data_IF_134997924601
#
_entry.id   IF_134997924601
#
_cell.length_a   1.000
_cell.length_b   1.000
_cell.length_c   1.000
_cell.angle_alpha   90.00
_cell.angle_beta   90.00
_cell.angle_gamma   90.00
#
_symmetry.space_group_name_H-M   'P 1'
#
loop_
_entity.id
_entity.type
_entity.pdbx_description
1 polymer ?
#
# COMPACT_ATOMS: atom_id res chain seq x y z
N UNK A 1 -40.33 -1.46 23.95
CA UNK A 1 -39.62 -0.52 24.19
C UNK A 1 -38.32 -0.81 25.31
N UNK A 2 -38.04 -1.45 25.93
CA UNK A 2 -37.35 -1.86 26.82
C UNK A 2 -36.21 -3.32 26.32
N UNK A 3 -36.79 -3.99 25.92
CA UNK A 3 -36.31 -5.63 24.76
C UNK A 3 -35.32 -4.89 23.37
N UNK A 4 -36.04 -3.45 22.93
CA UNK A 4 -35.41 -3.06 21.58
C UNK A 4 -34.26 -2.48 21.93
N UNK A 5 -33.88 -1.33 23.48
CA UNK A 5 -32.91 -0.82 23.80
C UNK A 5 -31.93 -1.67 24.51
N UNK A 6 -31.99 -3.26 25.03
CA UNK A 6 -31.22 -4.17 25.12
C UNK A 6 -30.70 -4.55 24.15
N UNK A 7 -31.58 -4.51 22.72
CA UNK A 7 -30.56 -5.19 21.72
C UNK A 7 -30.04 -4.13 20.95
N UNK A 8 -30.38 -3.21 21.15
CA UNK A 8 -29.21 -1.89 20.45
C UNK A 8 -28.20 -1.78 21.45
N UNK A 9 -27.99 -1.86 23.18
CA UNK A 9 -26.90 -2.29 23.74
C UNK A 9 -25.88 -3.25 23.36
N UNK A 10 -26.46 -4.40 23.15
CA UNK A 10 -25.70 -5.58 23.02
C UNK A 10 -24.98 -5.11 21.69
N UNK A 11 -25.27 -5.10 20.35
CA UNK A 11 -25.02 -4.59 19.35
C UNK A 11 -23.20 -3.77 19.57
N UNK A 12 -23.73 -2.73 20.33
CA UNK A 12 -22.87 -1.70 20.89
C UNK A 12 -21.76 -2.52 21.58
N UNK A 13 -21.93 -3.25 22.42
CA UNK A 13 -21.03 -4.07 22.66
C UNK A 13 -20.01 -5.28 22.01
N UNK A 14 -20.87 -6.03 21.30
CA UNK A 14 -20.45 -6.23 20.42
C UNK A 14 -19.34 -5.97 19.25
N UNK A 15 -19.96 -4.20 18.86
CA UNK A 15 -19.07 -3.33 18.24
C UNK A 15 -17.73 -3.14 19.15
N UNK A 16 -17.88 -2.86 20.31
CA UNK A 16 -16.54 -2.05 21.13
C UNK A 16 -15.45 -3.30 20.89
N UNK A 17 -15.57 -4.45 21.10
CA UNK A 17 -14.94 -5.80 21.21
C UNK A 17 -14.33 -6.08 19.56
N UNK A 18 -15.16 -5.50 18.51
CA UNK A 18 -14.54 -6.22 17.28
C UNK A 18 -13.12 -4.70 16.81
N UNK A 19 -13.64 -3.64 17.78
CA UNK A 19 -12.74 -2.44 17.23
C UNK A 19 -11.09 -2.48 17.65
N UNK A 20 -11.30 -2.78 19.07
CA UNK A 20 -9.90 -3.80 19.42
C UNK A 20 -9.08 -4.64 18.76
N UNK A 21 -9.68 -5.90 18.67
CA UNK A 21 -9.41 -6.66 17.50
C UNK A 21 -8.93 -6.50 16.13
N UNK A 22 -9.78 -5.22 15.57
CA UNK A 22 -9.47 -4.78 14.09
C UNK A 22 -8.19 -3.55 14.64
N UNK A 23 -8.33 -2.92 15.89
CA UNK A 23 -7.16 -2.23 15.23
C UNK A 23 -5.67 -3.36 15.97
N UNK A 24 -5.73 -4.11 16.49
CA UNK A 24 -4.24 -5.13 16.57
C UNK A 24 -4.22 -5.75 15.44
N UNK A 25 -5.16 -6.61 15.00
CA UNK A 25 -4.67 -6.65 13.26
C UNK A 25 -4.34 -5.89 12.47
N UNK A 26 -4.32 -4.78 12.26
CA UNK A 26 -4.38 -3.49 11.40
C UNK A 26 -2.53 -3.21 11.64
N UNK A 27 -2.53 -3.43 13.01
CA UNK A 27 -1.31 -2.54 13.66
C UNK A 27 -0.37 -3.91 13.33
N UNK A 28 -0.72 -5.15 13.35
CA UNK A 28 0.40 -6.28 13.05
C UNK A 28 0.30 -6.55 11.36
N UNK A 29 -0.29 -6.31 10.73
CA UNK A 29 -0.58 -6.50 9.15
C UNK A 29 0.35 -5.13 8.84
N UNK A 30 0.53 -3.79 9.24
CA UNK A 30 1.11 -2.87 8.91
C UNK A 30 2.73 -2.94 9.04
N UNK A 31 3.13 -3.24 10.07
CA UNK A 31 4.23 -3.95 10.68
C UNK A 31 4.56 -5.11 9.72
N UNK A 32 4.22 -6.13 9.25
CA UNK A 32 4.54 -7.28 7.91
C UNK A 32 4.67 -6.26 6.87
N UNK A 33 3.62 -5.51 6.31
CA UNK A 33 3.64 -4.92 4.89
C UNK A 33 5.26 -4.13 5.14
N UNK A 34 5.42 -3.38 6.00
CA UNK A 34 6.56 -2.49 5.75
C UNK A 34 7.89 -3.67 6.08
N UNK A 35 7.68 -4.73 6.51
CA UNK A 35 9.21 -5.78 6.38
C UNK A 35 9.04 -6.46 5.01
N UNK A 36 8.10 -6.83 4.56
CA UNK A 36 7.95 -7.12 3.12
C UNK A 36 7.99 -5.96 2.22
N UNK A 37 8.15 -4.78 2.32
CA UNK A 37 8.90 -3.81 1.40
C UNK A 37 10.63 -3.87 1.82
N UNK A 38 10.57 -3.51 3.06
CA UNK A 38 12.16 -3.67 3.30
C UNK A 38 13.24 -5.02 2.86
N UNK A 39 12.67 -6.08 2.88
CA UNK A 39 12.92 -7.27 2.09
C UNK A 39 13.04 -7.17 1.08
N UNK A 40 12.11 -7.11 -0.13
CA UNK A 40 11.70 -7.35 -1.33
C UNK A 40 12.50 -5.60 -2.25
N UNK A 41 12.73 -4.87 -1.30
CA UNK A 41 14.06 -3.45 -1.86
C UNK A 41 15.38 -3.79 -1.66
N UNK A 42 15.74 -4.67 -0.48
CA UNK A 42 17.38 -5.70 -0.15
C UNK A 42 17.22 -6.69 -1.31
N UNK A 43 16.38 -7.65 -1.58
CA UNK A 43 16.18 -8.45 -3.01
C UNK A 43 16.78 -8.00 -4.17
N UNK A 44 16.20 -6.86 -4.19
CA UNK A 44 16.23 -6.11 -5.38
C UNK A 44 17.62 -4.88 -5.65
N UNK A 45 18.14 -4.55 -4.42
CA UNK A 45 19.48 -4.10 -4.43
C UNK A 45 20.52 -5.29 -4.59
N UNK A 46 20.35 -6.42 -4.27
CA UNK A 46 21.48 -7.80 -4.04
C UNK A 46 21.26 -8.60 -5.18
N UNK A 47 20.16 -8.48 -6.35
CA UNK A 47 19.84 -9.44 -7.51
C UNK A 47 20.96 -8.87 -7.97
N UNK A 48 21.56 -10.66 -8.69
CA UNK A 48 23.02 -11.17 -9.35
C UNK A 48 21.76 -11.38 -10.35
N UNK A 49 20.59 -12.08 -10.61
CA UNK A 49 19.88 -12.95 -11.47
C UNK A 49 19.09 -11.87 -12.09
N UNK A 50 19.54 -11.20 -13.14
CA UNK A 50 18.31 -10.68 -14.04
C UNK A 50 16.86 -10.94 -13.85
N UNK A 51 16.94 -12.14 -14.29
CA UNK A 51 15.19 -12.80 -14.57
C UNK A 51 14.74 -12.79 -13.06
N UNK A 52 15.08 -12.29 -11.99
CA UNK A 52 14.30 -12.13 -10.91
C UNK A 52 13.89 -10.35 -10.65
N UNK A 53 14.26 -9.46 -11.74
CA UNK A 53 14.16 -8.60 -11.34
C UNK A 53 13.02 -8.04 -11.33
N UNK A 54 12.47 -8.75 -12.28
CA UNK A 54 10.67 -8.30 -12.49
C UNK A 54 10.04 -9.13 -10.92
N UNK A 55 10.26 -10.00 -11.01
CA UNK A 55 9.59 -10.73 -9.73
C UNK A 55 9.86 -9.48 -8.15
N UNK A 56 10.89 -9.03 -8.25
CA UNK A 56 11.33 -8.18 -7.01
C UNK A 56 10.22 -6.88 -7.17
N UNK A 57 10.36 -6.15 -8.65
CA UNK A 57 9.70 -5.15 -8.93
C UNK A 57 8.32 -5.02 -8.41
N UNK A 58 8.04 -6.39 -8.88
CA UNK A 58 6.57 -6.86 -8.77
C UNK A 58 5.97 -6.69 -7.17
N UNK A 59 6.63 -7.51 -6.01
CA UNK A 59 6.49 -8.22 -4.86
C UNK A 59 6.80 -6.58 -3.62
N UNK A 60 8.06 -5.42 -4.27
CA UNK A 60 7.79 -3.89 -3.80
C UNK A 60 6.58 -3.31 -4.02
N UNK A 61 5.82 -3.30 -5.47
CA UNK A 61 4.77 -2.95 -5.67
C UNK A 61 3.20 -2.99 -4.93
N UNK A 62 2.81 -4.56 -4.52
CA UNK A 62 2.39 -5.20 -4.63
C UNK A 62 2.45 -5.11 -2.39
N UNK A 63 3.61 -5.02 -2.13
CA UNK A 63 4.06 -4.76 -0.65
C UNK A 63 3.77 -3.29 -0.17
N UNK A 64 3.95 -2.56 -1.06
CA UNK A 64 3.46 -0.64 -1.31
C UNK A 64 2.25 -0.45 -1.49
N UNK A 65 1.53 -1.34 -2.12
CA UNK A 65 0.01 -0.68 -2.27
C UNK A 65 -0.63 -1.66 -0.87
N UNK A 66 -0.03 -2.64 -0.45
CA UNK A 66 -0.81 -2.79 0.92
C UNK A 66 -0.81 -2.09 1.70
N UNK A 67 0.42 -2.04 2.21
CA UNK A 67 1.19 -0.77 2.94
C UNK A 67 -0.45 0.42 2.72
N UNK A 68 -0.36 1.37 1.84
CA UNK A 68 -1.03 2.23 1.89
C UNK A 68 -2.82 1.87 2.20
N UNK A 69 -2.86 1.01 1.63
CA UNK A 69 -4.50 0.86 2.31
C UNK A 69 -4.39 0.55 3.70
N UNK A 70 -3.38 -0.29 4.52
CA UNK A 70 -3.14 -0.38 5.42
C UNK A 70 -3.03 1.15 6.37
N UNK A 71 -2.38 2.08 6.05
CA UNK A 71 -2.40 2.95 6.97
C UNK A 71 -3.61 3.97 6.51
N UNK A 72 -4.30 3.79 5.67
CA UNK A 72 -5.65 4.40 5.49
C UNK A 72 -6.77 3.57 6.44
N UNK A 73 -6.81 2.72 6.44
CA UNK A 73 -7.43 1.74 7.35
C UNK A 73 -6.79 2.28 9.10
N UNK A 74 -5.75 2.01 8.86
CA UNK A 74 -5.32 2.64 10.56
C UNK A 74 -5.69 4.21 10.82
N UNK A 75 -5.76 5.21 9.92
CA UNK A 75 -6.28 6.42 10.03
C UNK A 75 -7.82 6.83 9.67
N UNK A 76 -8.22 5.99 9.26
CA UNK A 76 -9.86 5.72 9.55
C UNK A 76 -10.26 5.37 11.33
N UNK A 77 -9.32 4.06 11.80
CA UNK A 77 -9.67 4.18 12.83
C UNK A 77 -9.50 5.33 13.37
N UNK A 78 -8.80 6.08 13.51
CA UNK A 78 -7.99 6.84 14.55
C UNK A 78 -8.70 8.66 14.14
N UNK A 79 -9.52 8.91 13.39
CA UNK A 79 -10.52 9.82 12.81
C UNK A 79 -11.67 8.99 12.39
N UNK A 80 -12.85 9.23 13.82
CA UNK A 80 -13.96 8.57 13.57
C UNK A 80 -14.52 8.97 11.72
N UNK A 81 -14.18 9.17 10.76
CA UNK A 81 -14.39 9.22 9.43
C UNK A 81 -14.96 8.52 8.80
N UNK A 82 -16.54 8.70 8.35
CA UNK A 82 -16.90 7.20 7.62
C UNK A 82 -16.62 6.95 6.43
N UNK A 83 -16.51 5.73 6.35
CA UNK A 83 -16.31 4.96 4.52
C UNK A 83 -16.56 5.53 3.64
N UNK A 84 -15.52 5.83 2.76
CA UNK A 84 -15.44 6.33 1.01
C UNK A 84 -14.96 4.85 0.61
N UNK A 85 -16.01 4.29 0.09
CA UNK A 85 -16.13 3.03 -0.81
C UNK A 85 -15.01 3.42 -1.40
N UNK A 86 -14.74 1.93 -2.51
CA UNK A 86 -13.18 1.95 -3.63
C UNK A 86 -13.72 2.69 -4.79
N UNK A 87 -13.63 3.62 -5.15
CA UNK A 87 -13.38 4.05 -6.35
C UNK A 87 -12.08 4.33 -6.92
N UNK A 88 -11.71 3.38 -7.75
CA UNK A 88 -10.74 3.34 -8.11
C UNK A 88 -10.39 4.15 -9.50
N UNK A 89 -10.49 5.96 -8.81
CA UNK A 89 -10.70 7.29 -9.70
C UNK A 89 -8.73 7.33 -10.14
N UNK A 90 -7.67 6.62 -11.06
CA UNK A 90 -6.93 7.03 -11.48
C UNK A 90 -6.27 5.44 -12.02
N UNK A 91 -6.10 5.52 -13.48
CA UNK A 91 -5.06 4.22 -13.86
C UNK A 91 -4.01 4.07 -13.13
N UNK A 92 -4.19 3.11 -12.62
CA UNK A 92 -2.78 2.72 -12.08
C UNK A 92 -1.57 2.56 -13.21
N UNK A 93 -0.90 4.07 -13.10
CA UNK A 93 0.45 4.48 -13.65
C UNK A 93 1.38 3.92 -12.96
N UNK A 94 1.42 2.47 -12.79
CA UNK A 94 2.84 1.89 -12.54
C UNK A 94 3.72 3.14 -13.20
N UNK A 95 4.81 3.42 -12.84
CA UNK A 95 5.37 3.74 -13.55
C UNK A 95 6.30 3.36 -13.76
N UNK A 96 6.39 2.43 -15.07
CA UNK A 96 6.92 1.76 -15.58
C UNK A 96 8.37 2.60 -16.00
N UNK A 97 9.38 1.56 -15.00
CA UNK A 97 10.73 2.54 -14.51
C UNK A 97 11.22 2.50 -16.05
N UNK A 98 10.60 3.13 -17.14
CA UNK A 98 11.26 3.02 -18.72
C UNK A 98 12.89 3.64 -18.85
N UNK A 99 13.80 2.74 -18.14
CA UNK A 99 14.96 3.37 -18.88
C UNK A 99 15.31 3.80 -20.09
N UNK A 100 14.37 3.85 -20.76
CA UNK A 100 14.52 4.14 -22.16
C UNK A 100 14.54 5.84 -21.96
N UNK A 101 13.64 6.36 -21.37
CA UNK A 101 13.26 7.79 -21.68
C UNK A 101 14.27 8.36 -20.92
N UNK A 102 15.18 8.01 -19.51
CA UNK A 102 16.40 8.71 -19.38
C UNK A 102 17.86 8.46 -20.10
N UNK A 103 17.63 7.33 -21.26
CA UNK A 103 18.64 7.47 -21.99
C UNK A 103 18.77 8.62 -23.63
N UNK A 104 17.42 8.41 -23.54
CA UNK A 104 17.25 9.23 -25.07
C UNK A 104 17.37 10.75 -24.87
N UNK A 105 17.54 11.09 -23.67
CA UNK A 105 17.59 12.89 -23.44
C UNK A 105 18.87 13.17 -23.20
N UNK A 106 19.95 12.03 -22.85
CA UNK A 106 21.21 12.30 -22.67
C UNK A 106 21.81 12.31 -24.28
N UNK A 107 21.07 11.64 -25.43
CA UNK A 107 21.63 12.02 -26.73
C UNK A 107 21.38 12.99 -27.46
N UNK A 108 21.43 13.87 -27.80
CA UNK A 108 21.34 14.49 -28.71
C UNK A 108 22.67 15.45 -29.68
N UNK A 109 22.85 14.50 -30.57
CA UNK A 109 24.01 14.99 -31.35
C UNK A 109 24.19 16.27 -31.98
N UNK A 110 24.90 17.07 -31.48
CA UNK A 110 24.85 18.51 -32.34
C UNK A 110 25.01 20.02 -31.10
N UNK A 111 26.76 19.65 -30.92
CA UNK A 111 27.71 20.72 -30.96
C UNK A 111 28.95 20.69 -32.19
N UNK A 112 28.31 20.84 -33.30
CA UNK A 112 29.43 20.45 -33.94
C UNK A 112 30.06 21.78 -34.33
N UNK A 113 31.10 22.34 -33.94
CA UNK A 113 31.54 23.59 -34.52
C UNK A 113 31.48 23.97 -35.91
N UNK A 114 30.98 25.67 -36.10
CA UNK A 114 31.37 26.65 -37.42
C UNK A 114 31.18 27.57 -37.17
#
# INVERSE_FOLDING_TARGET
MEVERMNVAMRLLEKKKELPKKEKFLKKSLLEAQKNLTDAYAGLDSVQEPDLIDSYIYQLNAAYLRYRVLLRDVKALTSDEVHQTPHIDSEIHIPTFDLETRALSDLSPGSNTF
#
